data_IF_275570450826
#
_entry.id   IF_275570450826
#
_cell.length_a   1.000
_cell.length_b   1.000
_cell.length_c   1.000
_cell.angle_alpha   90.00
_cell.angle_beta   90.00
_cell.angle_gamma   90.00
#
_symmetry.space_group_name_H-M   'P 1'
#
loop_
_entity.id
_entity.type
_entity.pdbx_description
1 polymer ?
#
# COMPACT_ATOMS: atom_id res chain seq x y z
N UNK A 1 -43.48 -32.69 -43.63
CA UNK A 1 -41.87 -33.13 -42.87
C UNK A 1 -41.47 -31.75 -43.00
N UNK A 2 -41.12 -30.71 -41.77
CA UNK A 2 -40.43 -29.55 -42.08
C UNK A 2 -39.22 -30.01 -41.26
N UNK A 3 -37.99 -30.07 -42.45
CA UNK A 3 -36.73 -29.62 -41.61
C UNK A 3 -35.64 -28.58 -41.83
N UNK A 4 -35.94 -27.44 -40.52
CA UNK A 4 -35.49 -26.15 -40.95
C UNK A 4 -35.84 -25.62 -39.53
N UNK A 5 -34.61 -25.95 -38.41
CA UNK A 5 -35.16 -25.26 -37.42
C UNK A 5 -33.16 -25.85 -36.11
N UNK A 6 -32.58 -25.88 -36.89
CA UNK A 6 -31.16 -26.30 -36.57
C UNK A 6 -30.10 -25.09 -36.08
N UNK A 7 -30.59 -23.81 -36.92
CA UNK A 7 -29.64 -22.78 -36.78
C UNK A 7 -29.81 -21.61 -35.75
N UNK A 8 -31.24 -21.91 -35.69
CA UNK A 8 -31.20 -20.62 -34.57
C UNK A 8 -30.53 -20.91 -33.53
N UNK A 9 -30.15 -22.32 -32.60
CA UNK A 9 -29.68 -22.62 -31.66
C UNK A 9 -28.70 -22.55 -31.42
N UNK A 10 -27.71 -22.24 -32.67
CA UNK A 10 -26.75 -22.06 -32.36
C UNK A 10 -25.98 -20.57 -32.20
N UNK A 11 -26.72 -19.69 -32.76
CA UNK A 11 -26.25 -18.13 -32.95
C UNK A 11 -26.89 -17.66 -31.10
N UNK A 12 -27.63 -18.26 -30.28
CA UNK A 12 -28.02 -17.99 -28.99
C UNK A 12 -26.80 -18.61 -27.94
N UNK A 13 -26.02 -19.80 -28.72
CA UNK A 13 -25.06 -20.52 -27.51
C UNK A 13 -23.89 -19.36 -27.51
N UNK A 14 -23.45 -18.61 -28.80
CA UNK A 14 -22.37 -17.37 -28.87
C UNK A 14 -22.64 -16.43 -28.50
N UNK A 15 -24.06 -15.95 -27.91
CA UNK A 15 -24.17 -14.80 -27.36
C UNK A 15 -24.20 -14.70 -25.98
N UNK A 16 -24.36 -16.52 -25.50
CA UNK A 16 -24.33 -16.35 -24.29
C UNK A 16 -22.75 -16.32 -23.46
N UNK A 17 -22.10 -16.90 -24.42
CA UNK A 17 -20.82 -17.40 -24.02
C UNK A 17 -20.17 -15.77 -24.27
N UNK A 18 -20.11 -14.83 -25.03
CA UNK A 18 -19.80 -13.85 -25.11
C UNK A 18 -20.19 -12.70 -24.27
N UNK A 19 -21.41 -13.33 -23.74
CA UNK A 19 -21.94 -11.82 -22.43
C UNK A 19 -21.09 -12.58 -21.06
N UNK A 20 -21.07 -14.14 -21.05
CA UNK A 20 -20.30 -14.73 -19.87
C UNK A 20 -18.63 -14.40 -19.42
N UNK A 21 -18.36 -14.28 -20.48
CA UNK A 21 -16.70 -13.66 -20.82
C UNK A 21 -16.54 -11.93 -20.60
N UNK A 22 -17.54 -11.29 -21.32
CA UNK A 22 -17.92 -9.75 -20.64
C UNK A 22 -17.63 -9.55 -19.02
N UNK A 23 -18.79 -10.17 -18.65
CA UNK A 23 -18.79 -10.38 -16.65
C UNK A 23 -17.34 -10.68 -16.38
N UNK A 24 -17.31 -11.87 -16.61
CA UNK A 24 -15.62 -11.97 -15.28
C UNK A 24 -15.02 -10.88 -15.61
N UNK A 25 -14.73 -10.25 -16.92
CA UNK A 25 -13.89 -8.98 -17.21
C UNK A 25 -14.21 -7.95 -16.36
N UNK A 26 -15.57 -7.62 -16.25
CA UNK A 26 -16.77 -6.48 -15.19
C UNK A 26 -16.12 -7.05 -13.12
N UNK A 27 -16.41 -7.60 -13.00
CA UNK A 27 -16.09 -8.37 -11.70
C UNK A 27 -14.72 -7.28 -11.25
N UNK A 28 -13.30 -7.82 -11.30
CA UNK A 28 -12.06 -7.25 -10.60
C UNK A 28 -12.04 -6.07 -10.55
N UNK A 29 -13.40 -5.19 -11.63
CA UNK A 29 -12.96 -3.91 -11.77
C UNK A 29 -14.59 -3.25 -10.66
N UNK A 30 -15.37 -3.92 -10.44
CA UNK A 30 -16.59 -3.80 -9.25
C UNK A 30 -15.56 -3.81 -7.80
N UNK A 31 -14.89 -4.57 -7.70
CA UNK A 31 -14.36 -5.29 -6.37
C UNK A 31 -13.11 -4.56 -6.34
N UNK A 32 -12.48 -4.36 -7.29
CA UNK A 32 -10.91 -3.33 -6.91
C UNK A 32 -11.97 -1.69 -6.65
N UNK A 33 -12.83 -0.92 -7.45
CA UNK A 33 -13.68 0.22 -6.55
C UNK A 33 -14.27 0.04 -5.38
N UNK A 34 -14.94 -1.07 -4.96
CA UNK A 34 -15.12 -1.51 -3.60
C UNK A 34 -14.01 -1.28 -2.33
N UNK A 35 -13.03 -2.44 -2.80
CA UNK A 35 -12.15 -2.44 -2.20
C UNK A 35 -11.47 -1.36 -1.46
N UNK A 36 -10.97 -0.11 -3.15
CA UNK A 36 -10.19 0.97 -2.77
C UNK A 36 -11.34 2.37 -1.59
N UNK A 37 -12.29 2.07 -2.20
CA UNK A 37 -12.87 3.61 -0.94
C UNK A 37 -13.02 2.72 0.66
N UNK A 38 -13.00 1.48 0.99
CA UNK A 38 -12.75 0.65 2.12
C UNK A 38 -11.41 0.85 2.93
N UNK A 39 -10.10 0.77 1.99
CA UNK A 39 -8.98 0.70 2.23
C UNK A 39 -8.40 2.41 2.65
N UNK A 40 -9.26 3.25 1.83
CA UNK A 40 -8.71 4.72 2.12
C UNK A 40 -9.41 5.20 3.28
N UNK A 41 -10.93 4.58 3.30
CA UNK A 41 -11.57 4.87 4.82
C UNK A 41 -10.47 4.39 6.24
N UNK A 42 -10.35 3.46 5.81
CA UNK A 42 -9.95 2.47 7.16
C UNK A 42 -8.70 3.11 7.51
N UNK A 43 -7.80 4.10 6.23
CA UNK A 43 -5.84 4.44 6.37
C UNK A 43 -6.37 5.92 7.07
N UNK A 44 -7.76 6.85 6.89
CA UNK A 44 -7.49 7.90 7.39
C UNK A 44 -8.41 7.96 8.83
N UNK A 45 -9.33 6.96 9.21
CA UNK A 45 -9.83 6.98 10.10
C UNK A 45 -8.99 6.10 11.63
N UNK A 46 -8.28 5.22 10.83
CA UNK A 46 -7.87 4.06 11.81
C UNK A 46 -6.64 4.79 12.45
N UNK A 47 -5.51 5.32 12.32
CA UNK A 47 -4.94 6.04 12.78
C UNK A 47 -5.40 7.12 14.31
N UNK A 48 -6.18 7.57 13.66
CA UNK A 48 -6.85 8.52 14.97
C UNK A 48 -7.48 7.80 16.55
N UNK A 49 -8.25 6.64 15.78
CA UNK A 49 -8.37 5.51 16.26
C UNK A 49 -8.08 4.78 17.33
N UNK A 50 -6.98 4.17 16.77
CA UNK A 50 -5.56 3.71 17.42
C UNK A 50 -4.84 4.33 18.23
N UNK A 51 -4.38 5.94 18.20
CA UNK A 51 -3.68 6.88 19.44
C UNK A 51 -5.08 7.09 20.12
N UNK A 52 -6.24 6.95 19.69
CA UNK A 52 -7.22 7.22 21.37
C UNK A 52 -6.94 6.40 21.91
N UNK A 53 -7.24 4.78 21.08
CA UNK A 53 -7.59 3.31 22.12
C UNK A 53 -6.55 3.14 23.18
N UNK A 54 -5.31 3.41 22.13
CA UNK A 54 -3.52 3.38 23.45
C UNK A 54 -3.59 4.39 24.40
N UNK A 55 -3.80 5.35 23.90
CA UNK A 55 -4.17 6.59 25.13
C UNK A 55 -4.79 6.27 25.92
N UNK A 56 -6.53 6.12 26.03
CA UNK A 56 -7.27 5.53 26.72
C UNK A 56 -6.49 4.46 27.67
N UNK A 57 -6.25 3.49 27.20
CA UNK A 57 -5.51 2.37 28.01
C UNK A 57 -4.84 2.40 28.51
N UNK A 58 -3.89 3.33 28.52
CA UNK A 58 -2.61 3.93 29.38
C UNK A 58 -2.84 4.87 30.48
N UNK A 59 -4.26 5.55 30.39
CA UNK A 59 -4.92 6.57 31.54
C UNK A 59 -5.07 5.19 32.03
N UNK A 60 -6.26 4.34 31.49
CA UNK A 60 -6.88 3.59 32.43
C UNK A 60 -6.34 2.24 33.29
N UNK A 61 -4.67 2.24 33.21
CA UNK A 61 -3.63 1.11 33.92
C UNK A 61 -3.45 1.73 34.64
N UNK A 62 -3.47 1.38 35.88
CA UNK A 62 -3.08 2.01 37.30
C UNK A 62 -1.31 1.72 37.22
N UNK A 63 -0.30 2.34 37.17
CA UNK A 63 1.49 2.14 37.31
C UNK A 63 1.63 2.17 36.11
N UNK A 64 1.21 2.50 35.05
CA UNK A 64 1.43 2.43 33.24
C UNK A 64 2.56 3.73 33.17
N UNK A 65 3.94 3.21 32.41
CA UNK A 65 4.61 4.76 32.19
C UNK A 65 5.11 4.75 30.69
N UNK A 66 4.14 5.68 30.70
CA UNK A 66 4.46 5.93 28.93
C UNK A 66 5.57 6.25 27.96
N UNK A 67 6.57 6.18 29.35
CA UNK A 67 8.35 6.60 28.73
C UNK A 67 9.23 4.74 28.60
N UNK A 68 9.03 4.35 30.22
CA UNK A 68 9.78 3.02 29.91
C UNK A 68 8.67 1.57 29.71
N UNK A 69 7.53 1.86 29.90
CA UNK A 69 6.79 0.65 29.12
C UNK A 69 6.24 0.72 27.54
N UNK A 70 6.48 -0.18 26.98
CA UNK A 70 5.86 -0.85 25.73
C UNK A 70 5.05 -0.54 25.74
N UNK A 71 4.18 -0.42 24.32
CA UNK A 71 2.89 -0.12 23.68
C UNK A 71 2.04 -1.71 24.35
N UNK A 72 2.72 -2.83 23.91
CA UNK A 72 2.40 -3.50 24.09
C UNK A 72 2.22 -4.36 25.52
N UNK A 73 2.23 -4.02 26.34
CA UNK A 73 2.32 -3.93 27.68
C UNK A 73 0.95 -3.70 28.28
N UNK A 74 0.53 -3.08 27.39
CA UNK A 74 -0.90 -2.52 27.44
C UNK A 74 -2.16 -3.73 27.97
N UNK A 75 -1.51 -4.88 27.20
CA UNK A 75 -2.36 -5.85 27.29
C UNK A 75 -2.79 -6.81 28.16
N UNK A 76 -1.70 -6.78 29.46
CA UNK A 76 -1.44 -6.96 30.80
C UNK A 76 -2.40 -6.26 31.65
N UNK A 77 -2.81 -4.96 31.06
CA UNK A 77 -3.98 -4.28 31.75
C UNK A 77 -5.80 -4.70 31.75
N UNK A 78 -6.91 -4.34 32.57
CA UNK A 78 -7.69 -5.27 33.01
C UNK A 78 -8.91 -4.89 31.42
N UNK A 79 -8.27 -4.02 30.34
CA UNK A 79 -8.82 -4.10 29.22
C UNK A 79 -8.03 -4.45 28.01
N UNK A 80 -6.80 -5.12 28.78
CA UNK A 80 -5.95 -5.30 27.39
C UNK A 80 -6.24 -6.72 26.03
N UNK A 81 -6.80 -6.87 26.48
CA UNK A 81 -7.74 -7.21 25.21
C UNK A 81 -8.11 -6.58 24.06
N UNK A 82 -8.16 -5.19 24.56
CA UNK A 82 -8.91 -3.99 23.70
C UNK A 82 -7.53 -3.79 22.40
N UNK A 83 -6.49 -3.92 23.14
CA UNK A 83 -4.89 -3.71 22.13
C UNK A 83 -4.40 -4.75 21.53
N UNK A 84 -5.16 -5.93 21.87
CA UNK A 84 -5.39 -7.21 20.51
C UNK A 84 -6.21 -7.01 19.68
N UNK A 85 -7.30 -6.35 19.98
CA UNK A 85 -8.52 -5.86 18.96
C UNK A 85 -7.79 -4.95 17.70
N UNK A 86 -7.18 -4.11 18.43
CA UNK A 86 -6.43 -2.79 17.86
C UNK A 86 -5.38 -3.11 16.72
N UNK A 87 -4.45 -4.07 17.05
CA UNK A 87 -3.48 -4.81 16.02
C UNK A 87 -4.26 -5.71 15.09
N UNK A 88 -4.89 -6.50 15.12
CA UNK A 88 -6.10 -7.50 14.29
C UNK A 88 -6.25 -6.04 13.21
N UNK A 89 -6.81 -5.23 13.86
CA UNK A 89 -7.69 -4.26 13.19
C UNK A 89 -6.65 -2.74 12.46
N UNK A 90 -5.00 -2.99 12.66
CA UNK A 90 -4.04 -2.74 11.86
C UNK A 90 -3.65 -3.32 11.09
N UNK A 91 -3.61 -4.76 11.41
CA UNK A 91 -3.65 -5.82 9.98
C UNK A 91 -4.55 -5.56 8.82
N UNK A 92 -5.56 -5.49 9.50
CA UNK A 92 -6.29 -5.55 8.65
C UNK A 92 -6.31 -4.59 7.12
N UNK A 93 -6.18 -2.98 7.74
CA UNK A 93 -5.76 -1.50 7.63
C UNK A 93 -4.98 -1.56 6.37
N UNK A 94 -3.47 -2.32 7.25
CA UNK A 94 -2.65 -2.84 6.23
C UNK A 94 -2.32 -3.80 4.83
N UNK A 95 -2.98 -4.61 5.04
CA UNK A 95 -3.49 -5.49 4.36
C UNK A 95 -4.30 -5.21 2.90
N UNK A 96 -5.07 -4.44 3.49
CA UNK A 96 -6.30 -3.14 2.80
C UNK A 96 -5.38 -2.33 1.48
N UNK A 97 -4.72 -1.78 2.49
CA UNK A 97 -3.37 -0.50 1.97
C UNK A 97 -2.55 -1.15 0.97
N UNK A 98 -2.48 -2.79 1.35
CA UNK A 98 -0.97 -3.18 0.67
C UNK A 98 -1.93 -3.50 -0.87
N UNK A 99 -3.10 -3.89 -0.79
CA UNK A 99 -3.56 -4.67 -1.91
C UNK A 99 -4.15 -3.22 -2.67
N UNK A 100 -3.94 -2.06 -2.35
CA UNK A 100 -4.21 -0.51 -2.85
C UNK A 100 -3.05 0.24 -3.55
N UNK A 101 -1.81 0.25 -2.67
CA UNK A 101 -0.49 0.67 -3.24
C UNK A 101 0.59 -1.15 -3.59
N UNK A 102 0.14 -1.06 -4.64
CA UNK A 102 1.34 -2.27 -5.54
C UNK A 102 2.35 -2.18 -5.38
N UNK A 103 2.94 -0.59 -5.13
CA UNK A 103 4.66 -0.29 -5.42
C UNK A 103 5.12 -0.94 -3.83
N UNK A 104 4.17 -1.07 -2.61
CA UNK A 104 4.58 -1.31 -0.96
C UNK A 104 3.99 -2.66 -0.98
N UNK A 105 3.40 -3.20 -1.71
CA UNK A 105 2.13 -4.24 -1.20
C UNK A 105 3.07 -5.29 -0.63
N UNK A 106 4.48 -5.90 -0.46
CA UNK A 106 5.16 -7.18 0.00
C UNK A 106 5.40 -6.56 1.15
N UNK A 107 5.87 -5.29 1.70
CA UNK A 107 6.27 -4.58 3.09
C UNK A 107 5.04 -4.52 4.14
N UNK A 108 3.98 -3.73 3.19
CA UNK A 108 2.89 -3.55 4.07
C UNK A 108 2.31 -4.94 4.41
N UNK A 109 2.02 -5.97 3.56
CA UNK A 109 1.94 -7.46 3.82
C UNK A 109 2.84 -8.16 5.14
N UNK A 110 3.91 -8.11 4.96
CA UNK A 110 4.81 -8.47 5.80
C UNK A 110 4.32 -7.64 7.18
N UNK A 111 4.37 -6.27 7.25
CA UNK A 111 3.78 -5.88 8.48
C UNK A 111 2.42 -5.64 8.71
N UNK A 112 1.35 -6.15 8.41
CA UNK A 112 0.34 -6.90 8.80
C UNK A 112 0.51 -8.38 9.23
N UNK A 113 1.23 -9.47 8.51
CA UNK A 113 1.04 -10.56 8.79
C UNK A 113 2.05 -10.80 10.34
N UNK A 114 2.65 -9.36 10.61
CA UNK A 114 3.45 -9.36 11.96
C UNK A 114 2.40 -8.92 12.94
N UNK A 115 1.72 -8.01 12.57
CA UNK A 115 0.69 -7.58 13.64
C UNK A 115 -0.44 -8.52 13.61
N UNK A 116 -1.10 -9.34 13.17
CA UNK A 116 -1.50 -10.42 13.39
C UNK A 116 -0.66 -11.07 14.19
N UNK A 117 0.15 -11.65 13.82
CA UNK A 117 1.72 -12.44 15.16
C UNK A 117 1.26 -11.79 16.36
N UNK A 118 2.29 -10.99 16.40
CA UNK A 118 1.90 -9.74 17.92
C UNK A 118 0.49 -9.76 18.55
N UNK A 119 -0.92 -9.63 17.63
CA UNK A 119 -1.60 -10.04 18.18
C UNK A 119 -2.47 -11.11 19.10
N UNK A 120 -1.19 -12.19 18.51
CA UNK A 120 -1.35 -14.18 18.99
C UNK A 120 -0.75 -14.36 20.17
N UNK A 121 0.11 -13.87 20.09
CA UNK A 121 1.49 -14.02 21.06
C UNK A 121 1.85 -12.87 21.93
N UNK A 122 0.95 -12.93 23.29
CA UNK A 122 1.34 -11.89 24.30
C UNK A 122 3.02 -11.48 24.29
N UNK A 123 3.02 -9.97 24.78
CA UNK A 123 4.58 -9.87 25.14
C UNK A 123 4.66 -10.24 26.30
N UNK A 124 6.33 -10.22 27.23
CA UNK A 124 6.39 -10.86 28.47
C UNK A 124 5.73 -9.77 29.44
N UNK A 125 5.22 -10.73 30.47
CA UNK A 125 4.54 -10.15 31.72
C UNK A 125 5.76 -9.59 32.46
N UNK A 126 4.93 -8.10 33.35
CA UNK A 126 5.87 -7.70 34.12
C UNK A 126 6.35 -9.04 35.32
N UNK A 127 7.70 -8.64 35.33
CA UNK A 127 8.49 -9.66 36.43
C UNK A 127 8.49 -10.92 36.07
N UNK A 128 8.32 -11.37 35.24
CA UNK A 128 8.22 -12.84 34.18
C UNK A 128 9.78 -13.26 33.66
N UNK A 129 9.99 -14.67 33.44
CA UNK A 129 10.94 -15.22 32.89
C UNK A 129 10.28 -14.97 31.09
N UNK A 130 11.53 -14.57 30.38
CA UNK A 130 10.86 -14.25 28.57
C UNK A 130 10.08 -15.98 28.59
N UNK A 131 9.04 -15.91 27.95
CA UNK A 131 8.84 -17.31 27.65
C UNK A 131 9.01 -17.26 25.38
N UNK A 132 8.61 -18.48 25.20
CA UNK A 132 8.78 -18.58 23.83
C UNK A 132 7.92 -17.60 22.86
N UNK A 133 6.19 -17.26 23.65
CA UNK A 133 5.76 -16.19 23.05
C UNK A 133 5.92 -15.03 23.28
N UNK A 134 6.49 -14.78 24.10
CA UNK A 134 7.14 -13.51 24.44
C UNK A 134 8.11 -12.80 23.54
N UNK A 135 9.28 -14.28 23.00
CA UNK A 135 10.47 -13.69 21.93
C UNK A 135 9.98 -14.02 20.70
N UNK A 136 8.93 -14.32 20.33
CA UNK A 136 7.93 -14.23 19.31
C UNK A 136 7.47 -12.91 19.13
N UNK A 137 6.60 -12.31 19.97
CA UNK A 137 5.94 -11.17 20.17
C UNK A 137 6.99 -10.11 19.85
N UNK A 138 8.37 -10.14 20.69
CA UNK A 138 9.40 -9.15 20.61
C UNK A 138 9.74 -9.22 19.49
N UNK A 139 10.72 -10.18 18.21
CA UNK A 139 11.41 -10.13 17.67
C UNK A 139 10.31 -9.55 16.64
N UNK A 140 8.61 -9.90 16.16
CA UNK A 140 7.97 -9.95 15.28
C UNK A 140 7.76 -8.91 15.43
N UNK A 141 7.47 -7.38 16.52
CA UNK A 141 7.48 -6.17 17.01
C UNK A 141 8.83 -5.45 16.05
N UNK A 142 9.83 -5.77 16.77
CA UNK A 142 10.95 -5.29 15.61
C UNK A 142 11.39 -5.27 14.30
N UNK A 143 10.44 -6.20 13.76
CA UNK A 143 10.83 -6.68 12.31
C UNK A 143 9.79 -5.80 11.64
N UNK A 144 7.94 -5.68 12.38
CA UNK A 144 7.43 -4.78 11.78
C UNK A 144 7.82 -3.40 11.50
N UNK A 145 8.86 -2.77 13.00
CA UNK A 145 9.24 -1.87 13.38
C UNK A 145 10.21 -1.42 12.37
N UNK A 146 11.06 -2.61 11.62
CA UNK A 146 11.96 -1.95 10.29
C UNK A 146 11.17 -2.64 9.01
N UNK A 147 10.29 -2.82 8.88
CA UNK A 147 9.87 -3.07 7.36
C UNK A 147 9.30 -1.57 7.36
N UNK A 148 8.78 -1.16 8.03
CA UNK A 148 8.47 0.25 7.93
C UNK A 148 8.92 1.23 6.77
N UNK A 149 10.28 1.17 7.40
CA UNK A 149 10.73 2.40 6.35
C UNK A 149 11.58 1.66 5.33
N UNK A 150 11.65 0.25 5.35
CA UNK A 150 11.90 -0.41 4.04
C UNK A 150 10.96 0.00 2.74
N UNK A 151 9.71 -0.05 3.87
CA UNK A 151 8.47 0.59 2.89
C UNK A 151 8.59 1.70 2.37
N UNK A 152 8.80 2.52 3.01
CA UNK A 152 8.35 3.86 2.56
C UNK A 152 9.64 3.94 1.64
N UNK A 153 10.77 3.69 1.72
CA UNK A 153 12.19 3.81 0.75
C UNK A 153 11.84 3.04 -0.54
N UNK A 154 10.82 2.27 -0.63
CA UNK A 154 10.69 1.35 -1.59
C UNK A 154 9.39 2.09 -2.19
N UNK A 155 8.28 2.40 -1.87
CA UNK A 155 7.32 3.17 -2.33
C UNK A 155 7.96 4.63 -3.22
N UNK A 156 8.49 5.38 -2.31
CA UNK A 156 9.66 6.70 -2.73
C UNK A 156 10.46 6.23 -4.27
N UNK A 157 11.28 5.14 -3.89
CA UNK A 157 11.97 4.57 -5.02
C UNK A 157 11.15 4.30 -6.29
N UNK A 158 9.45 3.79 -5.95
CA UNK A 158 9.38 3.63 -7.45
C UNK A 158 8.66 4.15 -8.11
N UNK A 159 8.50 5.35 -7.44
CA UNK A 159 7.65 6.75 -7.67
C UNK A 159 8.30 7.93 -7.91
N UNK A 160 9.15 7.49 -7.86
CA UNK A 160 9.97 9.11 -7.82
C UNK A 160 10.45 9.65 -9.26
N UNK A 161 9.29 8.82 -10.08
CA UNK A 161 9.66 9.37 -11.75
C UNK A 161 8.49 9.98 -11.93
N UNK A 162 6.82 9.49 -11.17
CA UNK A 162 5.77 10.26 -10.98
C UNK A 162 5.85 11.62 -10.82
N UNK A 163 5.54 12.48 -11.68
CA UNK A 163 5.45 13.48 -10.75
C UNK A 163 4.32 14.26 -10.15
N UNK A 164 2.99 13.26 -10.69
CA UNK A 164 1.59 13.47 -10.26
C UNK A 164 1.76 12.98 -8.65
N UNK A 165 2.95 11.91 -8.09
CA UNK A 165 3.01 11.30 -7.23
C UNK A 165 4.21 11.88 -6.21
N UNK A 166 4.73 13.22 -6.47
CA UNK A 166 5.74 14.01 -5.69
C UNK A 166 5.62 14.24 -4.51
N UNK A 167 4.27 14.30 -3.76
CA UNK A 167 4.29 14.43 -2.42
C UNK A 167 3.98 13.44 -1.40
N UNK A 168 3.77 11.76 -2.05
CA UNK A 168 3.49 10.47 -1.84
C UNK A 168 5.60 10.47 -1.66
N UNK A 169 6.00 10.48 -2.20
CA UNK A 169 7.57 10.62 -2.73
C UNK A 169 8.68 11.00 -1.55
N UNK A 170 8.06 12.73 -1.25
CA UNK A 170 8.45 13.24 -0.01
C UNK A 170 8.17 12.88 1.18
N UNK A 171 6.64 12.86 1.75
CA UNK A 171 6.00 11.97 2.38
C UNK A 171 6.78 10.82 2.79
N UNK A 172 7.03 9.93 1.85
CA UNK A 172 7.77 8.15 1.89
C UNK A 172 9.53 8.74 2.51
N UNK A 173 10.18 9.22 1.77
CA UNK A 173 11.69 9.72 2.21
C UNK A 173 11.29 10.25 3.84
N UNK A 174 10.63 11.06 3.80
CA UNK A 174 11.06 11.74 5.17
C UNK A 174 10.30 11.05 6.58
N UNK A 175 9.29 10.04 6.38
CA UNK A 175 9.10 8.94 7.46
C UNK A 175 10.10 7.88 7.10
N UNK A 176 10.61 7.33 5.95
CA UNK A 176 11.57 6.75 5.75
C UNK A 176 12.77 6.76 7.04
N UNK A 177 13.31 8.16 6.28
CA UNK A 177 14.44 8.78 7.33
C UNK A 177 14.08 8.74 9.15
N UNK A 178 12.97 9.13 9.46
CA UNK A 178 12.63 9.18 10.60
C UNK A 178 12.68 7.98 11.29
N UNK A 179 11.97 6.91 10.23
CA UNK A 179 11.58 5.36 11.18
C UNK A 179 12.65 4.95 11.26
N UNK A 180 14.05 4.89 9.90
CA UNK A 180 15.16 4.76 10.53
C UNK A 180 15.86 5.14 11.77
N UNK A 181 15.84 6.14 12.04
CA UNK A 181 16.14 7.20 13.11
C UNK A 181 16.08 6.41 14.29
N UNK A 182 14.81 6.60 13.92
CA UNK A 182 13.87 6.06 15.39
C UNK A 182 13.78 4.46 15.79
N UNK A 183 14.30 3.46 14.47
CA UNK A 183 14.60 1.87 14.78
C UNK A 183 15.99 2.05 15.32
N UNK A 184 16.71 2.98 14.98
CA UNK A 184 18.30 2.68 15.49
C UNK A 184 18.29 3.21 16.68
N UNK A 185 17.30 4.04 17.03
CA UNK A 185 17.46 4.82 18.23
C UNK A 185 17.04 3.51 19.38
N UNK A 186 15.57 3.13 19.11
CA UNK A 186 14.96 1.80 19.73
C UNK A 186 16.05 0.84 19.75
N UNK A 187 17.39 0.57 19.18
CA UNK A 187 18.21 -0.72 19.31
C UNK A 187 19.23 -0.15 20.08
N UNK A 188 19.94 0.94 20.30
CA UNK A 188 20.22 1.87 21.09
C UNK A 188 19.63 1.30 22.90
N UNK A 189 18.47 2.12 22.58
CA UNK A 189 17.98 1.89 24.08
C UNK A 189 17.53 0.55 24.72
N UNK A 190 17.38 -0.58 23.78
CA UNK A 190 17.36 -1.55 23.95
C UNK A 190 18.81 -2.30 25.01
N UNK A 191 20.03 -2.37 24.24
CA UNK A 191 21.50 -2.30 24.77
C UNK A 191 22.20 -1.56 25.86
N UNK A 192 21.30 -0.16 25.77
CA UNK A 192 22.38 0.63 26.78
C UNK A 192 21.53 1.17 27.72
N UNK A 193 19.81 1.49 27.73
CA UNK A 193 18.90 2.24 28.50
C UNK A 193 17.35 1.64 28.38
N UNK A 194 17.09 0.85 28.78
CA UNK A 194 15.57 0.25 28.80
C UNK A 194 14.75 1.46 29.46
N UNK A 195 14.94 2.63 30.17
CA UNK A 195 14.24 3.62 30.61
C UNK A 195 13.08 4.24 29.44
N UNK A 196 13.62 4.35 28.29
CA UNK A 196 12.79 5.09 27.35
C UNK A 196 12.11 3.81 25.94
N UNK A 197 12.37 2.90 26.22
CA UNK A 197 12.04 2.12 24.84
C UNK A 197 10.33 2.70 24.67
N UNK A 198 9.53 2.29 25.88
CA UNK A 198 8.13 2.99 25.24
C UNK A 198 8.14 4.57 25.06
N UNK A 199 8.81 5.12 24.80
CA UNK A 199 8.55 6.59 24.78
C UNK A 199 9.16 6.29 22.80
N UNK A 200 10.40 5.89 23.03
CA UNK A 200 10.40 5.27 21.28
C UNK A 200 9.67 4.27 20.32
N UNK A 201 9.04 3.52 20.88
CA UNK A 201 8.21 2.73 20.31
C UNK A 201 6.84 3.62 19.99
N UNK A 202 6.59 4.05 20.76
CA UNK A 202 5.68 5.19 20.78
C UNK A 202 5.56 6.30 19.30
N UNK A 203 7.02 6.71 19.33
CA UNK A 203 7.32 7.16 18.07
C UNK A 203 7.76 6.23 17.11
N UNK A 204 8.17 5.63 17.42
CA UNK A 204 7.99 4.80 15.92
C UNK A 204 6.36 4.25 15.48
N UNK A 205 5.53 3.46 15.87
CA UNK A 205 3.92 3.73 15.96
C UNK A 205 3.52 5.11 15.39
N UNK A 206 3.93 6.13 15.50
CA UNK A 206 3.16 7.39 15.47
C UNK A 206 3.63 7.75 13.96
N UNK A 207 4.66 7.66 13.48
CA UNK A 207 5.88 8.16 12.71
C UNK A 207 4.99 6.92 11.43
N UNK A 208 4.38 5.67 11.31
CA UNK A 208 3.31 4.81 10.85
C UNK A 208 2.54 5.19 10.82
N UNK A 209 1.77 5.63 11.57
CA UNK A 209 0.23 5.88 11.79
C UNK A 209 0.37 7.08 11.02
N UNK A 210 1.05 8.39 10.82
CA UNK A 210 0.88 9.65 10.02
C UNK A 210 1.43 9.55 8.49
N UNK A 211 2.83 8.41 8.46
CA UNK A 211 2.62 8.16 7.10
C UNK A 211 1.21 7.13 6.36
N UNK A 212 0.41 6.31 7.34
CA UNK A 212 -0.69 5.95 6.55
C UNK A 212 -1.28 7.01 6.40
N UNK A 213 -2.10 7.94 7.28
CA UNK A 213 -2.89 8.67 6.76
C UNK A 213 -2.74 9.85 5.88
N UNK A 214 -1.22 10.06 5.66
CA UNK A 214 -1.06 11.16 4.86
C UNK A 214 -0.81 10.51 3.28
N UNK A 215 -0.56 9.03 3.40
CA UNK A 215 -1.08 8.39 2.13
C UNK A 215 -2.44 7.42 1.69
N UNK A 216 -3.04 7.67 3.01
CA UNK A 216 -4.71 7.95 2.38
C UNK A 216 -5.42 8.98 2.12
N UNK A 217 -4.62 9.90 2.46
CA UNK A 217 -5.33 11.32 2.36
C UNK A 217 -4.85 11.56 0.68
N UNK A 218 -3.57 10.81 -0.20
CA UNK A 218 -2.94 11.31 -1.03
C UNK A 218 -3.68 10.56 -2.38
N UNK A 219 -4.47 9.22 -1.42
CA UNK A 219 -5.09 8.27 -2.44
C UNK A 219 -6.34 8.65 -2.71
N UNK A 220 -6.83 9.41 -1.29
CA UNK A 220 -8.58 9.61 -1.52
C UNK A 220 -8.53 11.37 -2.70
N UNK A 221 -7.56 11.74 -2.45
CA UNK A 221 -7.36 13.40 -3.54
C UNK A 221 -7.36 12.57 -4.85
N UNK A 222 -6.61 11.78 -5.49
CA UNK A 222 -6.57 11.24 -6.54
C UNK A 222 -7.20 10.75 -6.76
N UNK A 223 -8.24 9.89 -6.79
CA UNK A 223 -9.25 9.27 -6.83
C UNK A 223 -10.56 10.48 -7.19
N UNK A 224 -10.63 11.66 -6.21
CA UNK A 224 -11.20 12.73 -6.64
C UNK A 224 -11.09 13.45 -7.58
N UNK A 225 -10.17 13.39 -7.80
CA UNK A 225 -9.49 13.95 -9.55
C UNK A 225 -9.64 13.42 -10.08
N UNK A 226 -9.71 11.87 -10.15
CA UNK A 226 -9.92 10.77 -11.48
C UNK A 226 -11.31 11.17 -11.62
N UNK A 227 -12.10 10.56 -10.84
CA UNK A 227 -14.18 11.01 -10.88
C UNK A 227 -14.69 12.24 -11.69
N UNK A 228 -13.35 13.11 -11.13
CA UNK A 228 -14.29 14.97 -11.83
C UNK A 228 -13.54 14.99 -13.13
N UNK A 229 -12.42 14.49 -13.73
CA UNK A 229 -12.10 14.84 -14.94
C UNK A 229 -13.05 13.70 -15.76
N UNK A 230 -13.57 12.18 -15.21
CA UNK A 230 -14.48 11.05 -16.53
C UNK A 230 -15.92 11.88 -16.52
N UNK A 231 -16.61 12.84 -15.14
CA UNK A 231 -17.39 13.79 -14.98
C UNK A 231 -17.82 14.88 -16.56
N UNK A 232 -16.28 15.09 -16.72
CA UNK A 232 -16.34 16.23 -17.23
C UNK A 232 -16.62 16.15 -18.96
N UNK A 233 -15.48 14.36 -19.29
CA UNK A 233 -15.91 13.53 -20.49
C UNK A 233 -16.92 13.32 -21.15
N UNK A 234 -17.57 12.70 -19.98
CA UNK A 234 -18.77 12.23 -20.14
C UNK A 234 -20.35 13.00 -20.27
N UNK A 235 -20.64 14.36 -19.63
CA UNK A 235 -21.31 15.36 -19.73
C UNK A 235 -21.42 16.27 -21.18
N UNK A 236 -20.11 16.39 -21.88
CA UNK A 236 -19.96 16.73 -23.14
C UNK A 236 -19.49 15.49 -24.37
N UNK A 237 -20.55 14.54 -24.65
CA UNK A 237 -20.29 14.20 -25.68
C UNK A 237 -20.68 14.93 -27.48
N UNK A 238 -20.96 16.00 -27.12
CA UNK A 238 -20.88 16.25 -28.47
C UNK A 238 -19.74 17.33 -28.90
N UNK A 239 -18.89 17.42 -28.08
CA UNK A 239 -17.41 18.33 -28.89
C UNK A 239 -16.42 17.58 -29.69
N UNK A 240 -16.31 16.16 -29.80
CA UNK A 240 -15.48 15.66 -30.74
C UNK A 240 -16.37 14.87 -31.94
N UNK A 241 -17.03 15.68 -32.46
CA UNK A 241 -17.55 15.66 -33.87
C UNK A 241 -16.30 16.10 -34.67
N UNK A 242 -14.88 15.62 -34.70
CA UNK A 242 -14.06 15.29 -36.16
C UNK A 242 -14.65 15.39 -36.62
N UNK A 243 -15.15 16.58 -37.68
CA UNK A 243 -15.62 16.10 -39.22
C UNK A 243 -14.49 15.31 -39.98
N UNK A 244 -15.05 14.69 -40.45
CA UNK A 244 -14.08 13.47 -40.81
C UNK A 244 -12.66 13.95 -41.55
N UNK A 245 -11.68 13.88 -41.65
CA UNK A 245 -10.68 13.79 -42.80
C UNK A 245 -11.41 13.52 -44.10
N UNK A 246 -11.35 14.21 -45.34
CA UNK A 246 -11.90 14.19 -46.35
C UNK A 246 -11.36 12.93 -46.73
N UNK A 247 -11.95 12.03 -47.75
CA UNK A 247 -11.60 10.63 -48.24
C UNK A 247 -10.38 10.61 -48.93
N UNK A 248 -9.26 10.62 -48.48
CA UNK A 248 -7.87 9.36 -48.83
C UNK A 248 -8.44 9.28 -49.81
N UNK A 249 -8.43 9.58 -51.45
CA UNK A 249 -8.33 8.57 -52.71
C UNK A 249 -6.89 7.39 -52.38
N UNK A 250 -7.40 6.66 -52.88
CA UNK A 250 -6.44 4.86 -52.73
C UNK A 250 -5.42 5.65 -53.91
N UNK A 251 -4.26 5.61 -52.99
CA UNK A 251 -2.81 5.83 -54.19
C UNK A 251 -2.35 4.48 -54.09
N UNK A 252 -2.13 4.26 -55.37
CA UNK A 252 -1.78 2.89 -55.90
C UNK A 252 -0.39 2.50 -55.37
N UNK A 253 -0.18 0.99 -55.01
CA UNK A 253 1.53 0.43 -54.58
C UNK A 253 2.17 1.15 -55.81
N UNK A 254 3.43 1.24 -55.17
CA UNK A 254 4.70 1.09 -55.34
C UNK A 254 5.64 0.86 -54.28
N UNK A 255 5.98 -0.65 -53.99
CA UNK A 255 7.43 -1.12 -54.94
C UNK A 255 8.35 -0.71 -54.86
N UNK A 256 9.36 -0.94 -53.68
CA UNK A 256 10.86 -1.04 -53.59
C UNK A 256 11.34 0.10 -53.17
N UNK A 257 12.29 0.16 -51.90
CA UNK A 257 13.41 -0.09 -52.25
C UNK A 257 14.60 -0.91 -50.21
N UNK A 258 14.93 -1.56 -50.71
CA UNK A 258 16.00 -1.74 -49.82
C UNK A 258 16.83 -1.10 -49.77
N UNK A 259 17.69 -0.49 -48.92
CA UNK A 259 18.83 0.13 -49.05
C UNK A 259 19.50 -0.03 -47.31
N UNK A 260 20.30 -1.26 -47.38
CA UNK A 260 21.30 -1.56 -46.71
C UNK A 260 22.58 0.05 -46.67
N UNK A 261 23.29 0.06 -45.40
CA UNK A 261 24.23 1.02 -45.47
C UNK A 261 24.20 2.11 -44.14
N UNK A 262 24.44 1.71 -42.76
CA UNK A 262 25.64 2.31 -42.17
C UNK A 262 25.61 1.72 -40.91
N UNK A 263 26.70 0.60 -41.05
CA UNK A 263 27.64 0.26 -40.19
C UNK A 263 28.55 1.45 -40.80
N UNK A 264 29.54 1.57 -39.54
CA UNK A 264 30.89 2.45 -39.62
C UNK A 264 30.38 3.80 -38.95
N UNK A 265 30.26 4.19 -37.58
CA UNK A 265 31.10 4.65 -37.07
C UNK A 265 31.98 4.38 -35.56
N UNK A 266 32.83 4.17 -35.76
CA UNK A 266 34.28 4.78 -35.28
C UNK A 266 33.90 4.88 -33.95
N UNK A 267 34.97 3.87 -33.01
CA UNK A 267 36.30 3.75 -33.00
C UNK A 267 36.94 4.94 -33.45
N UNK A 268 37.71 5.22 -31.89
CA UNK A 268 38.45 6.55 -31.76
C UNK A 268 37.85 7.30 -29.90
N UNK A 269 38.61 7.36 -29.07
CA UNK A 269 39.83 7.11 -28.51
C UNK A 269 39.49 6.65 -26.69
N UNK A 270 40.66 6.41 -26.30
CA UNK A 270 42.18 6.66 -25.69
C UNK A 270 41.93 6.52 -24.52
N UNK A 271 42.98 5.55 -24.22
CA UNK A 271 42.70 5.50 -22.68
C UNK A 271 44.36 5.04 -22.53
N UNK A 272 44.62 6.04 -21.16
CA UNK A 272 46.35 6.49 -21.64
C UNK A 272 46.64 5.62 -19.98
N UNK A 273 46.93 4.67 -19.01
CA UNK A 273 46.87 4.91 -17.81
C UNK A 273 48.73 4.77 -17.19
N UNK A 274 48.50 5.56 -15.94
CA UNK A 274 49.93 6.06 -15.07
C UNK A 274 49.54 4.82 -14.20
#
# INVERSE_FOLDING_TARGET
>A
MNRSQPILSIVNATNTISNARNQIYALPKVLALRSSNIATVMGLAFPAIFLGGTTALEIYQPGYNRVSNTISELVWGPAGWVENLMFVAFALTLVLLGMRIMAARLPLLAAALGFAVIAVFPTQAPDSAPTFGSLVHQYTAQGIAAALPVACFMLARTLRKCEEHRFLVMCSLTGGVIGATLNLAGLVAIYADTNWIGGIERLIVLNGLIWIQLSSIHLWLADRKAREGDRFQYRNPKRCSVKGPPAMRPVMASAFDLNENHAQRRYKSGFQPD
#
